data_IF_723907405800
#
_entry.id   IF_723907405800
#
_cell.length_a   1.000
_cell.length_b   1.000
_cell.length_c   1.000
_cell.angle_alpha   90.00
_cell.angle_beta   90.00
_cell.angle_gamma   90.00
#
_symmetry.space_group_name_H-M   'P 1'
#
loop_
_entity.id
_entity.type
_entity.pdbx_description
1 polymer ?
#
# COMPACT_ATOMS: atom_id res chain seq x y z
N UNK A 1 -0.65 87.11 -39.43
CA UNK A 1 -1.01 86.75 -38.53
C UNK A 1 -1.87 85.21 -38.29
N UNK A 2 -1.17 84.32 -38.71
CA UNK A 2 -1.95 82.67 -38.43
C UNK A 2 -1.55 82.36 -37.18
N UNK A 3 -2.90 82.10 -36.51
CA UNK A 3 -2.95 81.61 -35.29
C UNK A 3 -2.78 79.85 -35.33
N UNK A 4 -1.69 79.13 -35.04
CA UNK A 4 -1.97 77.36 -35.32
C UNK A 4 -2.92 77.09 -34.12
N UNK A 5 -3.63 76.01 -33.81
CA UNK A 5 -4.44 76.02 -33.01
C UNK A 5 -3.67 74.35 -32.24
N UNK A 6 -3.08 74.15 -31.97
CA UNK A 6 -2.99 73.16 -31.24
C UNK A 6 -3.96 72.00 -30.39
N UNK A 7 -4.69 70.98 -31.26
CA UNK A 7 -5.77 70.52 -30.45
C UNK A 7 -5.19 69.29 -29.56
N UNK A 8 -5.06 69.53 -27.98
CA UNK A 8 -4.32 68.13 -27.82
C UNK A 8 -5.82 66.96 -27.29
N UNK A 9 -5.93 65.91 -28.01
CA UNK A 9 -6.11 64.90 -27.65
C UNK A 9 -5.92 64.45 -26.43
N UNK A 10 -7.03 63.75 -25.43
CA UNK A 10 -6.50 63.19 -24.24
C UNK A 10 -6.22 61.64 -24.56
N UNK A 11 -5.00 61.01 -24.36
CA UNK A 11 -4.59 59.98 -24.25
C UNK A 11 -5.23 58.71 -23.73
N UNK A 12 -6.35 58.37 -23.94
CA UNK A 12 -7.04 57.37 -23.43
C UNK A 12 -6.35 55.93 -22.76
N UNK A 13 -5.76 55.87 -21.61
CA UNK A 13 -5.04 55.02 -21.59
C UNK A 13 -6.02 53.52 -21.12
N UNK A 14 -6.08 52.88 -21.96
CA UNK A 14 -7.26 51.27 -21.37
C UNK A 14 -6.24 50.50 -20.58
N UNK A 15 -6.42 51.06 -19.27
CA UNK A 15 -5.93 50.50 -17.91
C UNK A 15 -6.42 48.49 -18.70
N UNK A 16 -5.70 47.88 -19.31
CA UNK A 16 -6.22 46.34 -19.74
C UNK A 16 -6.33 45.42 -18.30
N UNK A 17 -7.29 45.71 -17.88
CA UNK A 17 -7.75 44.40 -16.69
C UNK A 17 -7.66 43.40 -17.19
N UNK A 18 -6.25 42.77 -16.75
CA UNK A 18 -6.07 41.00 -17.22
C UNK A 18 -6.77 40.33 -15.99
N UNK A 19 -8.26 40.33 -16.59
CA UNK A 19 -8.63 39.03 -15.65
C UNK A 19 -7.93 38.16 -15.54
N UNK A 20 -7.28 37.73 -14.71
CA UNK A 20 -6.65 36.70 -14.60
C UNK A 20 -7.46 35.62 -14.01
N UNK A 21 -7.70 34.98 -14.83
CA UNK A 21 -8.84 33.30 -14.97
C UNK A 21 -7.55 32.57 -14.30
N UNK A 22 -7.72 32.70 -12.77
CA UNK A 22 -7.26 31.41 -11.88
C UNK A 22 -7.97 30.19 -12.09
N UNK A 23 -7.27 29.59 -12.72
CA UNK A 23 -8.00 27.91 -13.26
C UNK A 23 -7.82 27.20 -11.44
N UNK A 24 -9.12 26.67 -11.35
CA UNK A 24 -8.90 25.97 -10.16
C UNK A 24 -7.73 24.79 -10.24
N UNK A 25 -7.34 24.33 -9.20
CA UNK A 25 -5.93 23.54 -9.39
C UNK A 25 -6.55 22.28 -10.16
N UNK A 26 -5.64 21.51 -10.42
CA UNK A 26 -5.86 20.23 -10.61
C UNK A 26 -5.93 19.28 -9.46
N UNK A 27 -6.80 18.69 -9.45
CA UNK A 27 -6.93 17.69 -8.17
C UNK A 27 -6.47 15.83 -8.45
N UNK A 28 -5.18 15.64 -7.81
CA UNK A 28 -4.75 14.43 -8.17
C UNK A 28 -5.07 13.72 -6.92
N UNK A 29 -5.58 12.68 -6.81
CA UNK A 29 -6.14 11.80 -5.99
C UNK A 29 -5.38 10.34 -5.73
N UNK A 30 -5.05 9.74 -4.66
CA UNK A 30 -4.59 8.70 -4.43
C UNK A 30 -5.47 7.92 -3.47
N UNK A 31 -5.49 6.66 -4.12
CA UNK A 31 -6.90 5.98 -2.71
C UNK A 31 -5.97 4.30 -2.56
N UNK A 32 -6.04 4.17 -1.28
CA UNK A 32 -5.04 3.04 -0.69
C UNK A 32 -5.83 2.24 -0.63
N UNK A 33 -5.76 1.08 -1.67
CA UNK A 33 -6.86 -0.16 -1.58
C UNK A 33 -5.57 -1.36 -0.98
N UNK A 34 -5.05 -1.08 -0.55
CA UNK A 34 -4.06 -1.70 0.63
C UNK A 34 -4.44 -2.11 1.88
N UNK A 35 -3.70 -2.70 2.75
CA UNK A 35 -4.21 -3.02 4.29
C UNK A 35 -3.01 -2.65 5.19
N UNK A 36 -2.30 -1.81 4.90
CA UNK A 36 -1.20 -0.95 6.14
C UNK A 36 -1.60 0.22 5.63
N UNK A 37 -1.26 1.78 6.01
CA UNK A 37 -1.14 3.26 5.47
C UNK A 37 0.21 3.11 4.68
N UNK A 38 -0.27 4.09 3.71
CA UNK A 38 0.58 4.61 2.30
C UNK A 38 0.54 6.33 2.93
N UNK A 39 1.96 5.97 3.20
CA UNK A 39 2.74 7.48 2.64
C UNK A 39 2.73 8.20 1.21
N UNK A 40 2.16 9.18 0.88
CA UNK A 40 2.25 9.37 -0.74
C UNK A 40 3.01 10.97 -0.60
N UNK A 41 4.03 11.28 -1.42
CA UNK A 41 4.75 12.29 -1.65
C UNK A 41 4.72 12.75 -2.56
N UNK A 42 4.10 14.23 -2.98
CA UNK A 42 4.28 14.64 -4.39
C UNK A 42 5.13 16.38 -4.42
N UNK A 43 5.81 15.94 -5.55
CA UNK A 43 6.95 16.88 -5.96
C UNK A 43 6.41 18.26 -5.60
N UNK A 44 7.19 18.98 -4.48
CA UNK A 44 6.50 20.59 -4.70
C UNK A 44 5.32 20.52 -3.94
N UNK A 45 3.99 19.23 -3.46
CA UNK A 45 3.08 19.85 -2.84
C UNK A 45 2.78 18.92 -1.16
N UNK A 46 4.01 18.53 -0.90
CA UNK A 46 4.10 17.79 0.31
C UNK A 46 3.53 15.88 0.27
N UNK A 47 4.06 15.95 1.48
CA UNK A 47 3.52 14.32 1.88
C UNK A 47 1.97 14.18 2.99
N UNK A 48 1.35 13.16 2.32
CA UNK A 48 0.32 12.31 3.52
C UNK A 48 -0.04 11.32 3.44
N UNK A 49 -0.22 10.67 4.68
CA UNK A 49 -0.68 9.30 4.98
C UNK A 49 -2.15 9.35 5.00
N UNK A 50 -2.40 8.05 3.98
CA UNK A 50 -3.83 7.27 3.37
C UNK A 50 -3.68 6.26 4.35
N UNK A 51 -4.60 6.43 5.01
CA UNK A 51 -5.09 4.85 5.92
C UNK A 51 -6.30 3.95 4.77
N UNK A 52 -5.85 2.52 4.97
CA UNK A 52 -6.70 1.44 4.49
C UNK A 52 -8.16 1.95 3.91
N UNK A 53 -8.57 2.15 2.76
CA UNK A 53 -10.08 2.30 2.20
C UNK A 53 -9.62 3.90 1.77
N UNK A 54 -9.02 4.46 2.60
CA UNK A 54 -8.88 6.52 2.16
C UNK A 54 -8.57 7.26 1.34
N UNK A 55 -8.80 8.15 0.76
CA UNK A 55 -7.90 9.09 -0.34
C UNK A 55 -7.81 10.10 0.38
N UNK A 56 -6.37 10.37 -0.13
CA UNK A 56 -6.05 11.63 -0.05
C UNK A 56 -5.87 12.59 -1.73
N UNK A 57 -6.04 13.65 -1.05
CA UNK A 57 -6.15 14.28 -2.31
C UNK A 57 -5.09 15.89 -2.53
N UNK A 58 -4.25 15.95 -3.44
CA UNK A 58 -3.62 17.39 -3.68
C UNK A 58 -3.60 18.19 -4.57
N UNK A 59 -3.87 19.48 -4.63
CA UNK A 59 -4.14 20.82 -5.40
C UNK A 59 -3.00 20.77 -5.73
N UNK A 60 -2.99 20.74 -7.05
CA UNK A 60 -1.47 20.74 -7.97
C UNK A 60 -2.03 21.86 -8.93
N UNK A 61 -0.93 23.09 -8.94
CA UNK A 61 -0.76 23.82 -10.37
C UNK A 61 -0.84 23.19 -11.26
N UNK A 62 -1.59 23.61 -12.42
CA UNK A 62 -1.58 23.34 -13.81
C UNK A 62 -0.94 24.02 -14.77
N UNK A 63 0.12 25.18 -14.27
CA UNK A 63 1.26 25.72 -14.55
C UNK A 63 2.36 24.44 -14.68
N UNK A 64 2.77 23.52 -13.83
CA UNK A 64 3.85 22.59 -13.81
C UNK A 64 3.16 21.50 -14.72
N UNK A 65 2.03 21.44 -15.65
CA UNK A 65 1.92 20.38 -16.52
C UNK A 65 1.96 18.99 -16.35
N UNK A 66 2.90 18.07 -15.42
CA UNK A 66 3.22 17.31 -14.92
C UNK A 66 3.18 17.53 -13.13
N UNK A 67 3.27 16.11 -12.43
CA UNK A 67 3.39 15.66 -11.40
C UNK A 67 4.45 14.79 -11.23
N UNK A 68 5.14 14.44 -10.40
CA UNK A 68 5.71 13.36 -9.51
C UNK A 68 5.15 13.02 -8.81
N UNK A 69 4.87 11.83 -8.22
CA UNK A 69 4.69 11.08 -6.86
C UNK A 69 5.31 9.82 -6.54
N UNK A 70 6.07 10.19 -5.06
CA UNK A 70 6.49 8.83 -4.40
C UNK A 70 5.95 8.61 -3.59
N UNK A 71 5.15 6.85 -3.42
CA UNK A 71 4.09 6.13 -2.34
C UNK A 71 5.29 5.01 -1.85
N UNK A 72 5.35 4.83 -0.47
CA UNK A 72 5.38 3.69 0.17
C UNK A 72 4.66 2.98 1.15
N UNK A 73 4.81 1.93 1.38
CA UNK A 73 4.30 0.87 2.39
C UNK A 73 4.73 -0.32 2.94
N UNK A 74 4.77 -0.77 4.05
CA UNK A 74 5.01 -2.09 4.60
C UNK A 74 3.96 -1.93 5.91
N UNK A 75 4.66 -3.47 6.42
CA UNK A 75 4.13 -4.48 7.35
C UNK A 75 5.23 -3.30 9.08
N UNK A 76 4.31 -3.03 10.10
CA UNK A 76 5.49 -2.83 10.99
C UNK A 76 4.72 -3.23 12.55
N UNK A 77 5.93 -3.50 13.38
CA UNK A 77 5.08 -3.68 14.55
C UNK A 77 4.72 -2.30 15.50
N UNK A 78 4.60 -2.83 16.56
CA UNK A 78 3.85 -1.83 17.54
C UNK A 78 5.37 -0.48 17.88
N UNK A 79 6.83 -0.97 17.14
CA UNK A 79 7.51 -0.09 18.21
C UNK A 79 8.17 0.48 16.65
N UNK A 80 7.40 0.42 15.29
CA UNK A 80 7.95 0.83 14.59
C UNK A 80 9.34 -0.10 13.31
N UNK A 81 9.25 -1.34 13.70
CA UNK A 81 10.11 -2.06 13.45
C UNK A 81 9.49 -2.47 11.93
N UNK A 82 10.42 -2.46 10.71
CA UNK A 82 9.57 -2.96 9.50
C UNK A 82 9.18 -4.55 9.88
N UNK A 83 8.74 -5.07 9.03
CA UNK A 83 7.74 -6.70 8.51
C UNK A 83 7.86 -7.05 7.74
N UNK A 84 8.54 -7.95 6.67
CA UNK A 84 8.34 -7.91 5.34
C UNK A 84 8.89 -7.51 4.64
N UNK A 85 8.39 -6.88 3.09
CA UNK A 85 8.49 -5.72 2.00
C UNK A 85 8.06 -5.02 2.45
N UNK A 86 8.98 -3.86 1.94
CA UNK A 86 8.19 -2.69 1.18
C UNK A 86 7.87 -2.43 0.32
N UNK A 87 6.40 -1.93 -0.09
CA UNK A 87 5.97 -1.75 -1.64
C UNK A 87 6.12 -0.22 -1.52
N UNK A 88 6.70 0.14 -2.70
CA UNK A 88 6.71 1.53 -3.37
C UNK A 88 6.37 1.80 -4.90
N UNK A 89 5.46 2.98 -4.83
CA UNK A 89 5.33 3.51 -6.40
C UNK A 89 6.19 4.63 -6.68
N UNK A 90 6.71 5.05 -7.79
CA UNK A 90 7.22 6.07 -8.08
C UNK A 90 7.01 6.26 -9.53
N UNK A 91 6.09 7.56 -10.21
CA UNK A 91 5.28 7.84 -11.28
C UNK A 91 5.20 9.40 -11.17
N UNK A 92 5.78 9.94 -13.10
CA UNK A 92 5.14 11.00 -13.36
C UNK A 92 3.87 10.33 -13.89
N UNK A 93 2.81 12.01 -14.08
CA UNK A 93 1.93 12.24 -14.66
C UNK A 93 1.35 13.28 -15.63
N UNK A 94 1.00 13.05 -16.74
CA UNK A 94 0.29 14.30 -16.78
C UNK A 94 -0.54 14.77 -16.49
N UNK A 95 -0.82 16.91 -16.37
CA UNK A 95 -2.10 17.27 -16.26
C UNK A 95 -2.90 17.66 -16.95
N UNK A 96 -3.94 16.28 -16.82
CA UNK A 96 -5.05 16.52 -18.21
C UNK A 96 -6.38 16.40 -17.18
N UNK A 97 -7.21 17.45 -17.95
CA UNK A 97 -8.34 17.02 -17.32
C UNK A 97 -8.31 18.24 -15.62
N UNK A 98 -9.92 18.07 -15.28
CA UNK A 98 -9.97 18.43 -13.78
C UNK A 98 -9.42 18.14 -12.64
N UNK A 99 -9.11 16.67 -12.69
CA UNK A 99 -8.80 15.45 -11.64
C UNK A 99 -8.74 13.93 -12.13
N UNK A 100 -7.80 13.61 -11.57
CA UNK A 100 -7.53 11.63 -11.55
C UNK A 100 -7.12 11.31 -10.14
N UNK A 101 -7.73 10.32 -9.91
CA UNK A 101 -7.88 9.29 -9.60
C UNK A 101 -6.63 7.85 -9.49
N UNK A 102 -5.98 7.85 -8.30
CA UNK A 102 -4.92 6.71 -8.91
C UNK A 102 -5.00 5.86 -7.49
N UNK A 103 -5.50 4.45 -8.36
CA UNK A 103 -5.70 3.59 -7.08
C UNK A 103 -4.37 2.89 -6.73
N UNK A 104 -3.77 2.62 -5.81
CA UNK A 104 -2.02 2.28 -5.44
C UNK A 104 -2.77 0.78 -4.68
N UNK A 105 -2.47 0.10 -5.46
CA UNK A 105 -2.70 -1.64 -5.44
C UNK A 105 -1.01 -2.24 -5.54
N UNK A 106 -1.39 -3.88 -5.10
CA UNK A 106 -0.21 -4.80 -5.37
C UNK A 106 -0.58 -5.59 -6.42
N UNK A 107 0.51 -5.61 -6.87
CA UNK A 107 0.31 -7.24 -8.35
C UNK A 107 0.28 -8.12 -7.29
N UNK A 108 -0.05 -9.36 -8.36
CA UNK A 108 -0.69 -10.99 -8.15
C UNK A 108 0.84 -11.86 -7.46
N UNK A 109 1.27 -11.26 -7.69
CA UNK A 109 2.74 -12.05 -7.03
C UNK A 109 2.80 -11.36 -5.73
N UNK A 110 2.65 -10.31 -5.02
CA UNK A 110 2.80 -9.75 -3.34
C UNK A 110 1.38 -10.83 -2.83
N UNK A 111 1.18 -10.16 -1.88
CA UNK A 111 0.13 -11.24 -0.65
C UNK A 111 0.89 -10.20 0.79
N UNK A 112 -0.34 -9.30 1.30
CA UNK A 112 -0.25 -9.29 2.33
C UNK A 112 -0.46 -10.54 3.79
N UNK A 113 0.20 -10.79 4.42
CA UNK A 113 0.73 -11.83 5.58
C UNK A 113 -0.71 -11.07 6.80
N UNK A 114 -1.72 -12.09 7.32
CA UNK A 114 -2.04 -11.73 8.82
C UNK A 114 -1.97 -12.96 9.08
N UNK A 115 -1.69 -13.34 10.74
CA UNK A 115 -1.38 -14.22 12.01
C UNK A 115 -2.44 -14.02 12.99
N UNK A 116 -3.08 -15.78 13.32
CA UNK A 116 -3.91 -15.69 14.37
C UNK A 116 -3.58 -16.98 15.28
N UNK A 117 -2.25 -16.45 16.30
CA UNK A 117 -2.61 -17.76 17.13
C UNK A 117 -3.54 -18.04 18.63
N UNK A 118 -4.34 -18.69 18.24
CA UNK A 118 -5.16 -19.29 19.07
C UNK A 118 -4.15 -20.59 20.30
N UNK A 119 -3.25 -21.14 19.82
CA UNK A 119 -2.75 -22.15 20.08
C UNK A 119 -1.18 -21.90 21.78
N UNK A 120 -1.11 -23.17 22.54
CA UNK A 120 -0.59 -23.15 23.42
C UNK A 120 0.99 -22.12 23.45
N UNK A 121 1.65 -22.31 22.55
CA UNK A 121 2.82 -21.94 22.02
C UNK A 121 2.96 -20.24 21.42
N UNK A 122 3.30 -19.72 21.88
CA UNK A 122 3.85 -18.52 21.37
C UNK A 122 5.15 -18.86 20.38
N UNK A 123 4.69 -18.04 18.75
CA UNK A 123 5.73 -18.15 17.97
C UNK A 123 6.14 -17.12 17.05
N UNK A 124 7.80 -17.69 17.23
CA UNK A 124 8.75 -16.58 16.86
C UNK A 124 10.31 -17.76 16.61
N UNK A 125 11.03 -17.18 15.74
CA UNK A 125 10.74 -15.57 14.61
C UNK A 125 9.97 -16.52 13.70
N UNK A 126 9.80 -15.36 12.76
CA UNK A 126 8.38 -15.90 11.83
C UNK A 126 9.47 -15.77 10.11
N UNK A 127 9.51 -16.92 9.36
CA UNK A 127 10.04 -17.10 8.26
C UNK A 127 8.65 -17.15 7.16
N UNK A 128 8.99 -16.21 5.95
CA UNK A 128 8.51 -16.70 4.84
C UNK A 128 8.97 -16.66 3.71
N UNK A 129 8.85 -17.41 3.12
CA UNK A 129 8.88 -18.21 1.83
C UNK A 129 10.48 -19.26 1.94
N UNK A 130 10.19 -19.66 3.39
CA UNK A 130 11.38 -20.13 3.79
C UNK A 130 11.95 -21.38 2.72
N UNK A 131 13.24 -21.33 2.71
CA UNK A 131 13.70 -22.59 1.25
C UNK A 131 13.84 -21.54 0.20
N UNK A 132 13.45 -20.18 0.23
CA UNK A 132 13.23 -20.34 -1.49
C UNK A 132 14.25 -18.70 -1.51
N UNK A 133 14.53 -18.07 -2.87
CA UNK A 133 15.37 -16.64 -2.87
C UNK A 133 14.83 -15.47 -2.35
N UNK A 134 13.78 -15.55 -2.00
CA UNK A 134 12.90 -14.53 -1.14
C UNK A 134 12.46 -14.82 0.15
N UNK A 135 13.10 -15.42 1.03
CA UNK A 135 12.89 -15.93 2.35
C UNK A 135 12.96 -14.51 3.07
N UNK A 136 12.28 -14.45 4.20
CA UNK A 136 12.51 -13.45 4.87
C UNK A 136 12.23 -13.63 6.60
N UNK A 137 12.77 -13.67 7.21
CA UNK A 137 12.99 -13.68 9.30
C UNK A 137 12.68 -12.42 9.66
N UNK A 138 11.92 -12.43 9.97
CA UNK A 138 11.01 -11.40 10.64
C UNK A 138 11.20 -11.76 12.21
N UNK A 139 11.91 -10.80 13.10
CA UNK A 139 12.12 -11.01 14.35
C UNK A 139 10.63 -10.53 15.41
N UNK A 140 9.53 -11.13 14.82
CA UNK A 140 8.37 -11.23 15.44
C UNK A 140 7.81 -11.96 16.36
N UNK A 141 7.30 -11.56 17.03
CA UNK A 141 6.44 -12.75 17.91
C UNK A 141 4.94 -12.81 17.45
N UNK A 142 4.39 -13.98 17.90
CA UNK A 142 2.83 -14.03 17.71
C UNK A 142 2.28 -15.03 18.35
N UNK A 143 1.60 -13.98 19.60
CA UNK A 143 1.39 -15.02 21.28
C UNK A 143 0.34 -15.69 20.68
N UNK A 144 0.19 -16.50 21.23
CA UNK A 144 -1.27 -17.60 21.38
C UNK A 144 -2.12 -17.07 22.30
N UNK A 145 -2.78 -15.86 21.94
CA UNK A 145 -4.03 -14.97 23.12
C UNK A 145 -5.40 -15.30 22.05
N UNK A 146 -4.66 -15.59 20.64
CA UNK A 146 -6.37 -15.72 20.02
C UNK A 146 -6.47 -14.01 19.30
N UNK A 147 -5.89 -13.22 18.94
CA UNK A 147 -5.66 -12.05 18.27
C UNK A 147 -5.38 -12.28 16.99
N UNK A 148 -5.47 -11.62 15.99
CA UNK A 148 -5.46 -11.51 14.62
C UNK A 148 -4.26 -10.21 14.59
N UNK A 149 -3.05 -10.99 14.19
CA UNK A 149 -1.72 -9.90 13.58
C UNK A 149 -1.66 -9.57 12.77
N UNK A 150 -1.64 -7.76 11.66
CA UNK A 150 -1.63 -7.49 10.50
C UNK A 150 0.49 -7.85 10.56
N UNK A 151 1.01 -8.68 9.50
CA UNK A 151 2.47 -9.07 9.76
C UNK A 151 2.82 -7.77 8.13
N UNK A 152 2.59 -8.31 7.35
CA UNK A 152 3.13 -7.50 6.25
C UNK A 152 3.46 -7.97 4.83
N UNK A 153 4.06 -7.50 4.08
CA UNK A 153 3.97 -8.05 2.49
C UNK A 153 4.83 -9.09 2.39
N UNK A 154 5.13 -9.98 1.40
CA UNK A 154 5.50 -10.68 0.76
C UNK A 154 5.47 -11.44 -0.55
N UNK A 155 6.61 -11.74 -1.37
CA UNK A 155 6.62 -12.55 -2.46
C UNK A 155 5.53 -14.02 -2.39
N UNK A 156 4.58 -13.83 -3.32
CA UNK A 156 4.01 -14.98 -3.39
C UNK A 156 4.52 -15.94 -4.59
N UNK A 157 4.69 -17.20 -4.07
CA UNK A 157 5.20 -18.29 -4.67
C UNK A 157 4.65 -19.59 -5.16
N UNK A 158 4.55 -20.11 -6.31
CA UNK A 158 3.79 -21.98 -6.03
C UNK A 158 4.11 -22.56 -4.74
N UNK A 159 5.08 -22.58 -4.22
CA UNK A 159 5.52 -23.31 -3.28
C UNK A 159 6.29 -22.73 -1.94
N UNK A 160 5.24 -21.49 -1.60
CA UNK A 160 5.64 -20.54 -0.33
C UNK A 160 5.23 -21.38 0.48
N UNK A 161 5.93 -20.92 1.66
CA UNK A 161 6.55 -21.76 2.77
C UNK A 161 6.55 -20.80 4.22
N UNK A 162 5.48 -20.69 4.66
CA UNK A 162 5.71 -19.66 6.16
C UNK A 162 6.03 -21.06 7.36
N UNK A 163 6.69 -20.64 8.16
CA UNK A 163 7.30 -20.72 9.13
C UNK A 163 7.09 -20.47 10.66
N UNK A 164 6.62 -20.91 11.82
CA UNK A 164 7.21 -19.51 12.83
C UNK A 164 7.92 -21.25 14.02
N UNK A 165 9.00 -21.07 14.41
CA UNK A 165 9.44 -21.87 15.60
C UNK A 165 8.59 -21.72 16.85
N UNK A 166 8.78 -22.51 17.87
CA UNK A 166 7.96 -22.38 19.24
C UNK A 166 8.71 -21.68 20.23
N UNK A 167 8.01 -20.37 20.66
CA UNK A 167 9.21 -19.63 21.28
C UNK A 167 9.39 -20.21 22.66
N UNK A 168 8.93 -20.81 23.29
CA UNK A 168 9.79 -21.51 24.41
C UNK A 168 9.83 -23.32 24.13
N UNK A 169 10.24 -23.78 22.36
CA UNK A 169 10.66 -24.88 22.11
C UNK A 169 11.26 -24.64 21.11
N UNK A 170 12.62 -24.04 20.40
CA UNK A 170 13.05 -23.71 19.67
C UNK A 170 13.49 -24.63 18.49
N UNK A 171 13.61 -25.92 18.73
CA UNK A 171 13.36 -26.68 17.67
C UNK A 171 12.20 -27.53 16.92
N UNK A 172 11.17 -27.02 17.61
CA UNK A 172 9.88 -27.74 17.53
C UNK A 172 9.11 -26.46 16.86
N UNK A 173 8.32 -26.83 15.10
CA UNK A 173 7.91 -25.48 14.83
C UNK A 173 6.47 -25.90 14.15
N UNK A 174 6.12 -25.02 14.05
CA UNK A 174 4.22 -24.48 12.73
C UNK A 174 4.49 -24.31 11.97
N UNK A 175 4.13 -24.97 10.47
CA UNK A 175 4.53 -24.28 9.23
C UNK A 175 3.36 -24.30 8.55
N UNK A 176 2.79 -23.35 7.36
CA UNK A 176 1.96 -22.95 6.60
C UNK A 176 2.71 -23.23 4.92
N UNK A 177 1.90 -24.18 4.20
CA UNK A 177 2.36 -24.13 2.93
C UNK A 177 1.05 -24.09 1.42
N UNK A 178 1.88 -23.40 0.66
CA UNK A 178 0.66 -23.31 -0.54
C UNK A 178 0.23 -24.40 -1.56
N UNK A 179 -0.81 -24.75 -1.87
CA UNK A 179 -1.48 -26.08 -2.29
C UNK A 179 -1.67 -27.00 -1.44
N UNK A 180 -1.11 -26.90 0.20
CA UNK A 180 -1.41 -27.65 0.69
C UNK A 180 -2.59 -27.04 2.32
N UNK A 181 -2.08 -26.16 3.12
CA UNK A 181 -2.68 -25.58 4.01
C UNK A 181 -3.90 -24.27 3.31
N UNK A 182 -2.94 -23.27 2.56
CA UNK A 182 -3.48 -22.42 2.05
C UNK A 182 -3.39 -22.32 0.04
N UNK A 183 -4.36 -21.42 -0.59
CA UNK A 183 -4.21 -21.27 -1.64
C UNK A 183 -4.38 -19.52 -1.93
N UNK A 184 -3.19 -19.33 -2.77
CA UNK A 184 -3.33 -17.98 -2.95
C UNK A 184 -4.47 -17.59 -4.01
N UNK A 185 -5.58 -16.96 -4.22
CA UNK A 185 -5.99 -16.25 -5.83
C UNK A 185 -5.33 -16.00 -6.80
N UNK A 186 -3.99 -15.79 -6.80
CA UNK A 186 -3.10 -14.97 -7.85
C UNK A 186 -3.83 -14.40 -8.26
N UNK A 187 -4.66 -12.60 -7.78
CA UNK A 187 -5.00 -11.52 -7.87
C UNK A 187 -4.52 -10.17 -7.43
N UNK A 188 -4.37 -9.75 -7.99
CA UNK A 188 -4.60 -7.76 -7.20
C UNK A 188 -4.62 -7.86 -6.03
N UNK A 189 -3.95 -6.77 -4.62
CA UNK A 189 -4.81 -6.88 -3.60
C UNK A 189 -4.82 -7.92 -2.58
N UNK A 190 -3.96 -9.53 -3.04
CA UNK A 190 -4.53 -10.36 -2.35
C UNK A 190 -3.57 -10.90 -0.86
N UNK A 191 -4.45 -11.12 0.34
CA UNK A 191 -4.02 -11.76 1.79
C UNK A 191 -4.14 -13.05 2.02
N UNK A 192 -3.73 -13.58 2.59
CA UNK A 192 -3.69 -14.60 3.24
C UNK A 192 -4.16 -14.77 4.93
N UNK A 193 -4.64 -15.07 5.68
CA UNK A 193 -4.73 -15.02 7.21
C UNK A 193 -4.61 -16.30 7.46
N UNK A 194 -3.48 -16.27 8.35
CA UNK A 194 -2.94 -18.31 8.76
C UNK A 194 -3.24 -17.97 10.29
N UNK A 195 -3.79 -19.15 10.52
CA UNK A 195 -4.43 -19.22 11.67
C UNK A 195 -3.80 -20.47 12.66
N UNK A 196 -3.19 -20.59 13.42
CA UNK A 196 -2.62 -22.49 14.58
C UNK A 196 -3.77 -21.90 15.49
N UNK A 197 -3.70 -23.41 15.95
CA UNK A 197 -4.80 -23.60 17.02
C UNK A 197 -4.48 -24.67 18.00
N UNK A 198 -3.01 -24.98 17.89
CA UNK A 198 -2.57 -26.28 18.55
C UNK A 198 -2.78 -26.28 20.06
N UNK A 199 -3.37 -27.68 20.49
CA UNK A 199 -3.98 -27.46 22.28
C UNK A 199 -2.91 -28.67 22.78
N UNK A 200 -2.85 -28.68 24.11
CA UNK A 200 -1.44 -29.21 24.47
C UNK A 200 -2.28 -30.19 25.05
N UNK A 201 -3.54 -30.81 24.48
CA UNK A 201 -3.72 -32.61 25.13
C UNK A 201 -4.05 -33.24 24.17
N UNK A 202 -3.67 -32.93 23.09
CA UNK A 202 -3.74 -33.66 21.61
C UNK A 202 -2.80 -35.31 21.57
N UNK A 203 -3.12 -36.26 21.94
CA UNK A 203 -2.69 -37.61 22.15
C UNK A 203 -2.04 -37.92 20.59
N UNK A 204 -0.92 -38.08 20.28
CA UNK A 204 -0.29 -38.84 19.29
C UNK A 204 -0.84 -38.49 17.88
N UNK A 205 0.10 -38.21 16.89
CA UNK A 205 -0.50 -37.93 15.62
C UNK A 205 -1.59 -37.02 15.34
N UNK A 206 -1.96 -35.83 15.33
CA UNK A 206 -3.43 -35.15 16.08
C UNK A 206 -2.64 -33.65 14.37
N UNK A 207 -3.14 -33.77 13.58
CA UNK A 207 -3.54 -32.80 12.28
C UNK A 207 -3.26 -31.48 12.34
N UNK A 208 -2.32 -30.62 12.30
CA UNK A 208 -2.08 -29.60 12.12
C UNK A 208 -3.46 -28.57 11.62
N UNK A 209 -4.47 -28.66 13.09
CA UNK A 209 -5.56 -27.76 11.97
C UNK A 209 -5.36 -26.42 11.67
N UNK A 210 -4.60 -25.94 10.97
CA UNK A 210 -4.25 -24.79 10.19
C UNK A 210 -5.13 -24.51 9.20
N UNK A 211 -5.86 -23.40 9.37
CA UNK A 211 -6.82 -22.92 8.42
C UNK A 211 -6.29 -21.76 7.78
N UNK A 212 -6.71 -21.16 6.79
CA UNK A 212 -6.43 -20.09 5.86
C UNK A 212 -7.41 -19.08 5.75
N UNK A 213 -7.79 -18.38 5.27
CA UNK A 213 -8.84 -17.02 4.93
C UNK A 213 -8.28 -16.30 3.81
N UNK A 214 -8.38 -16.93 2.47
CA UNK A 214 -7.55 -15.74 1.32
C UNK A 214 -9.18 -14.54 1.01
N UNK A 215 -8.85 -13.00 1.15
CA UNK A 215 -9.17 -12.01 -0.10
C UNK A 215 -8.54 -11.21 -0.50
N UNK A 216 -9.35 -10.64 -1.77
CA UNK A 216 -9.02 -9.37 -2.29
C UNK A 216 -9.45 -8.67 -2.19
N UNK A 217 -9.06 -7.37 -2.16
CA UNK A 217 -9.58 -5.68 -2.28
C UNK A 217 -10.24 -5.70 -3.60
N UNK A 218 -11.29 -5.90 -4.32
CA UNK A 218 -11.36 -5.43 -5.56
C UNK A 218 -11.59 -4.18 -6.13
N UNK A 219 -10.95 -3.58 -6.96
CA UNK A 219 -11.23 -2.39 -7.39
C UNK A 219 -12.93 -1.71 -8.04
N UNK A 220 -13.57 -0.90 -7.88
CA UNK A 220 -14.77 -0.60 -7.86
C UNK A 220 -14.44 1.51 -8.73
N UNK A 221 -14.47 1.46 -9.59
CA UNK A 221 -14.38 2.72 -9.99
C UNK A 221 -15.44 3.62 -9.67
N UNK A 222 -15.49 4.46 -9.41
CA UNK A 222 -16.84 5.89 -9.88
C UNK A 222 -17.16 6.11 -11.17
N UNK A 223 -18.07 5.39 -11.33
CA UNK A 223 -18.47 6.47 -12.46
C UNK A 223 -18.19 7.56 -13.28
N UNK A 224 -17.49 7.81 -14.26
CA UNK A 224 -17.27 9.04 -15.02
C UNK A 224 -16.03 9.75 -14.50
N UNK A 225 -15.21 9.49 -13.35
CA UNK A 225 -14.03 10.15 -13.55
C UNK A 225 -13.07 9.49 -13.65
N UNK A 226 -11.79 10.22 -14.10
CA UNK A 226 -10.43 9.57 -14.62
C UNK A 226 -9.95 9.06 -13.86
N UNK A 227 -9.82 8.18 -14.30
CA UNK A 227 -8.69 6.75 -13.01
C UNK A 227 -7.38 5.72 -13.80
N UNK A 228 -7.02 5.82 -13.05
CA UNK A 228 -5.80 4.23 -13.20
C UNK A 228 -5.32 3.63 -11.78
N UNK A 229 -4.91 2.37 -12.16
CA UNK A 229 -4.69 1.75 -11.02
C UNK A 229 -2.58 1.59 -11.56
N UNK A 230 -1.95 1.88 -10.17
CA UNK A 230 -0.84 1.86 -10.17
C UNK A 230 -0.17 0.43 -9.52
N UNK A 231 0.47 -0.43 -9.61
CA UNK A 231 0.92 -1.48 -9.28
C UNK A 231 2.62 -1.59 -8.43
N UNK A 232 2.49 -1.63 -7.09
CA UNK A 232 3.61 -1.11 -6.41
C UNK A 232 4.81 -2.23 -6.81
N UNK A 233 5.92 -1.81 -7.04
CA UNK A 233 7.17 -2.89 -6.55
C UNK A 233 7.50 -3.22 -5.09
N UNK A 234 8.05 -4.15 -5.14
CA UNK A 234 8.76 -4.52 -3.99
C UNK A 234 9.71 -4.83 -3.28
N UNK A 235 10.70 -4.41 -2.68
CA UNK A 235 11.90 -4.30 -2.14
C UNK A 235 11.75 -4.86 -0.51
N UNK A 236 13.22 -5.04 -0.09
CA UNK A 236 13.68 -5.36 0.78
C UNK A 236 13.90 -4.18 1.56
N UNK A 237 13.66 -3.84 3.06
CA UNK A 237 13.81 -2.89 4.39
C UNK A 237 15.81 -2.97 4.01
N UNK A 238 15.85 -2.27 3.56
CA UNK A 238 17.59 -1.34 4.28
C UNK A 238 17.69 -1.39 5.84
#
# INVERSE_FOLDING_TARGET
MRKILILCLPMLVLASCCVHVDRPPFLARFQNMLYTDISVSVDGYGTKVIAPGETATFMIDRRDQVYHYEAETHGSTSNGEITGLVVEWSLTRDIVGESYTTYLITAEDLFFLKMRNTGYHDLHPLYVNYGLPAETEDNITIPGNGLTYNVGYYKAFGRTRIQADWLDMPTEYTYWQNRVHFTFPWTENQSITLRNDFKKDASGKQIVEVSSETSSIKIDPRDGEPFGVDAGTARIAK
#
